data_IF_670147585694
#
_entry.id   IF_670147585694
#
_cell.length_a   1.000
_cell.length_b   1.000
_cell.length_c   1.000
_cell.angle_alpha   90.00
_cell.angle_beta   90.00
_cell.angle_gamma   90.00
#
_symmetry.space_group_name_H-M   'P 1'
#
loop_
_entity.id
_entity.type
_entity.pdbx_description
1 polymer ?
#
# COMPACT_ATOMS: atom_id res chain seq x y z
N UNK A 1 -7.85 15.56 -30.24
CA UNK A 1 -8.08 15.38 -28.74
C UNK A 1 -6.91 16.00 -28.15
N UNK A 2 -7.27 17.16 -27.52
CA UNK A 2 -6.08 17.91 -27.26
C UNK A 2 -6.08 18.01 -25.80
N UNK A 3 -5.31 16.79 -25.21
CA UNK A 3 -5.27 16.88 -23.64
C UNK A 3 -3.54 16.30 -23.73
N UNK A 4 -2.70 16.19 -25.28
CA UNK A 4 -1.44 16.40 -24.72
C UNK A 4 -1.23 17.84 -25.95
N UNK A 5 -1.12 18.83 -25.35
CA UNK A 5 0.07 20.03 -25.85
C UNK A 5 1.09 19.55 -25.57
N UNK A 6 2.54 19.38 -26.14
CA UNK A 6 3.44 18.82 -26.01
C UNK A 6 4.31 20.15 -24.76
N UNK A 7 3.63 20.90 -23.95
CA UNK A 7 3.72 21.78 -23.51
C UNK A 7 3.77 21.33 -21.66
N UNK A 8 3.60 20.40 -21.23
CA UNK A 8 2.94 20.07 -20.24
C UNK A 8 4.55 19.36 -19.58
N UNK A 9 4.88 19.98 -18.59
CA UNK A 9 6.01 20.64 -17.92
C UNK A 9 6.34 19.05 -17.16
N UNK A 10 7.11 18.40 -17.32
CA UNK A 10 7.35 17.36 -15.81
C UNK A 10 6.98 17.76 -14.60
N UNK A 11 6.82 19.14 -13.72
CA UNK A 11 6.26 19.55 -12.94
C UNK A 11 4.72 18.70 -12.43
N UNK A 12 4.06 19.14 -14.10
CA UNK A 12 2.71 18.81 -13.63
C UNK A 12 2.37 17.15 -13.86
N UNK A 13 3.40 16.49 -14.13
CA UNK A 13 3.23 15.08 -13.97
C UNK A 13 3.41 14.54 -12.97
N UNK A 14 4.58 15.54 -12.34
CA UNK A 14 4.99 15.00 -10.66
C UNK A 14 3.83 15.60 -9.31
N UNK A 15 2.98 16.32 -9.91
CA UNK A 15 2.37 17.07 -9.45
C UNK A 15 1.02 16.07 -9.42
N UNK A 16 0.87 15.69 -10.23
CA UNK A 16 -0.16 14.66 -10.26
C UNK A 16 -0.02 13.49 -9.57
N UNK A 17 1.22 12.63 -9.90
CA UNK A 17 1.90 11.71 -9.38
C UNK A 17 1.66 11.91 -7.71
N UNK A 18 2.12 12.92 -7.14
CA UNK A 18 2.23 13.50 -5.80
C UNK A 18 0.78 13.28 -4.73
N UNK A 19 -0.27 13.99 -5.75
CA UNK A 19 -1.87 13.99 -5.83
C UNK A 19 -2.23 12.81 -5.45
N UNK A 20 -2.02 11.58 -6.30
CA UNK A 20 -2.30 10.35 -6.97
C UNK A 20 -1.73 9.23 -5.49
N UNK A 21 -0.62 9.98 -5.47
CA UNK A 21 0.14 9.34 -4.44
C UNK A 21 -0.05 9.44 -2.70
N UNK A 22 -0.51 11.05 -2.44
CA UNK A 22 -1.10 11.35 -1.24
C UNK A 22 -2.54 11.24 -0.75
N UNK A 23 -3.17 10.65 -2.33
CA UNK A 23 -5.11 10.53 -2.56
C UNK A 23 -4.75 8.94 -2.00
N UNK A 24 -4.00 8.09 -2.59
CA UNK A 24 -3.64 6.70 -1.67
C UNK A 24 -3.28 6.72 -0.44
N UNK A 25 -2.29 7.00 -0.11
CA UNK A 25 -1.50 6.95 1.26
C UNK A 25 -2.88 7.45 2.33
N UNK A 26 -3.62 8.88 1.53
CA UNK A 26 -3.89 9.35 2.49
C UNK A 26 -5.71 9.02 2.83
N UNK A 27 -6.35 8.17 1.64
CA UNK A 27 -7.54 7.55 2.15
C UNK A 27 -7.17 6.05 2.39
N UNK A 28 -5.81 5.30 2.52
CA UNK A 28 -5.14 4.29 3.52
C UNK A 28 -5.44 5.06 5.04
N UNK A 29 -4.85 6.04 4.93
CA UNK A 29 -4.02 7.02 6.49
C UNK A 29 -5.80 7.28 6.99
N UNK A 30 -6.81 7.95 6.27
CA UNK A 30 -8.15 8.40 6.83
C UNK A 30 -8.78 6.75 6.68
N UNK A 31 -8.75 5.56 5.94
CA UNK A 31 -9.25 4.32 6.99
C UNK A 31 -7.93 3.76 7.89
N UNK A 32 -7.12 4.28 8.16
CA UNK A 32 -6.33 3.85 9.56
C UNK A 32 -7.21 4.59 11.03
N UNK A 33 -7.48 5.97 10.65
CA UNK A 33 -7.66 6.97 11.39
C UNK A 33 -8.98 6.86 11.70
N UNK A 34 -10.43 6.47 11.12
CA UNK A 34 -11.55 5.97 11.40
C UNK A 34 -11.56 4.77 12.22
N UNK A 35 -10.61 3.81 12.05
CA UNK A 35 -10.17 2.39 13.00
C UNK A 35 -9.34 2.71 13.94
N UNK A 36 -8.74 3.76 14.03
CA UNK A 36 -7.74 4.21 15.41
C UNK A 36 -8.42 4.04 16.62
N UNK A 37 -8.54 3.62 17.79
CA UNK A 37 -8.47 3.76 18.97
C UNK A 37 -7.06 4.09 19.66
N UNK A 38 -6.80 5.78 20.35
CA UNK A 38 -5.51 5.97 20.40
C UNK A 38 -5.05 5.85 22.43
N UNK A 39 -6.19 4.71 22.61
CA UNK A 39 -5.52 4.27 23.78
C UNK A 39 -4.66 2.94 23.97
N UNK A 40 -3.57 3.15 24.61
CA UNK A 40 -2.46 2.20 24.62
C UNK A 40 -2.55 0.47 24.34
N UNK A 41 -1.29 0.47 23.69
CA UNK A 41 -1.24 -0.89 23.60
C UNK A 41 -1.22 -1.65 25.54
N UNK A 42 -1.68 -2.93 25.28
CA UNK A 42 -2.21 -3.32 26.82
C UNK A 42 -3.65 -3.98 27.32
N UNK A 43 -4.13 -4.02 28.32
CA UNK A 43 -5.13 -4.78 28.54
C UNK A 43 -6.09 -3.47 29.06
N UNK A 44 -7.33 -3.34 27.96
CA UNK A 44 -8.26 -1.96 28.49
C UNK A 44 -9.39 -2.54 29.86
N UNK A 45 -9.66 -1.29 30.22
CA UNK A 45 -10.01 -1.43 31.52
C UNK A 45 -11.27 -2.03 31.33
N UNK A 46 -12.00 -2.67 30.36
CA UNK A 46 -13.11 -3.31 29.77
C UNK A 46 -12.74 -4.71 30.18
N UNK A 47 -11.65 -5.40 29.84
CA UNK A 47 -10.62 -6.15 29.66
C UNK A 47 -10.64 -6.82 28.41
N UNK A 48 -10.60 -6.10 27.52
CA UNK A 48 -9.89 -6.38 25.90
C UNK A 48 -8.39 -5.81 25.79
N UNK A 49 -7.93 -6.72 24.88
CA UNK A 49 -6.37 -6.76 24.72
C UNK A 49 -6.39 -5.95 23.32
N UNK A 50 -5.76 -4.59 23.94
CA UNK A 50 -5.20 -3.81 22.79
C UNK A 50 -3.78 -4.05 22.49
N UNK A 51 -3.48 -5.13 20.93
CA UNK A 51 -2.19 -5.10 20.57
C UNK A 51 -1.70 -3.89 19.76
N UNK A 52 -2.07 -2.89 19.70
CA UNK A 52 -1.56 -1.75 18.70
C UNK A 52 -1.51 -2.06 17.34
N UNK A 53 -0.64 -0.88 16.71
CA UNK A 53 -0.44 -0.83 15.28
C UNK A 53 -0.75 -2.16 14.89
N UNK A 54 -0.05 -3.29 14.77
CA UNK A 54 0.30 -4.61 14.13
C UNK A 54 -1.83 -5.00 13.96
N UNK A 55 -2.49 -4.85 15.23
CA UNK A 55 -4.21 -5.40 15.00
C UNK A 55 -4.04 -4.39 14.41
N UNK A 56 -4.53 -3.30 13.95
CA UNK A 56 -4.89 -2.10 13.65
C UNK A 56 -4.85 -2.24 11.57
N UNK A 57 -3.48 -2.50 11.60
CA UNK A 57 -2.85 -3.35 10.49
C UNK A 57 -3.89 -3.86 9.47
N UNK A 58 -4.25 -5.63 10.62
CA UNK A 58 -4.95 -6.56 9.94
C UNK A 58 -6.34 -6.07 9.68
N UNK A 59 -6.92 -5.50 11.07
CA UNK A 59 -8.43 -4.62 10.82
C UNK A 59 -8.78 -3.98 9.91
N UNK A 60 -7.89 -3.24 9.60
CA UNK A 60 -7.85 -2.29 7.76
C UNK A 60 -7.68 -3.38 7.12
N UNK A 61 -6.65 -4.04 7.43
CA UNK A 61 -6.40 -5.35 5.57
C UNK A 61 -8.08 -6.54 5.67
N UNK A 62 -8.70 -6.23 6.74
CA UNK A 62 -9.76 -7.36 6.56
C UNK A 62 -10.56 -6.37 5.92
N UNK A 63 -11.07 -5.23 6.48
CA UNK A 63 -11.76 -4.63 6.39
C UNK A 63 -12.30 -3.88 4.76
N UNK A 64 -11.13 -3.46 4.05
CA UNK A 64 -10.73 -3.31 2.72
C UNK A 64 -11.12 -4.90 1.75
N UNK A 65 -10.31 -5.71 2.38
CA UNK A 65 -10.17 -6.89 1.87
C UNK A 65 -9.62 -7.12 0.44
N UNK A 66 -9.21 -8.49 0.06
CA UNK A 66 -7.99 -8.18 -0.80
C UNK A 66 -8.75 -8.20 -2.55
N UNK A 67 -10.24 -8.40 -2.51
CA UNK A 67 -11.13 -7.67 -3.70
C UNK A 67 -10.68 -6.65 -4.17
N UNK A 68 -10.98 -5.56 -3.17
CA UNK A 68 -10.36 -3.89 -3.20
C UNK A 68 -8.89 -3.44 -3.77
N UNK A 69 -8.31 -4.52 -3.13
CA UNK A 69 -6.69 -4.25 -3.03
C UNK A 69 -6.54 -4.71 -4.69
N UNK A 70 -7.03 -5.83 -5.24
CA UNK A 70 -6.89 -6.01 -6.50
C UNK A 70 -7.41 -4.99 -7.62
N UNK A 71 -8.64 -4.61 -7.68
CA UNK A 71 -8.87 -3.24 -8.50
C UNK A 71 -8.32 -2.31 -7.95
N UNK A 72 -7.74 -1.87 -6.69
CA UNK A 72 -6.83 -0.80 -6.92
C UNK A 72 -5.06 -0.92 -7.40
N UNK A 73 -4.77 -2.27 -7.48
CA UNK A 73 -3.93 -2.74 -8.41
C UNK A 73 -4.26 -2.52 -10.02
N UNK A 74 -5.58 -2.73 -10.17
CA UNK A 74 -5.65 -2.88 -11.84
C UNK A 74 -6.00 -1.49 -12.41
N UNK A 75 -6.38 -0.41 -11.65
CA UNK A 75 -6.96 1.01 -11.61
C UNK A 75 -5.13 1.69 -11.66
N UNK A 76 -4.50 1.31 -10.95
CA UNK A 76 -2.79 2.05 -10.66
C UNK A 76 -2.26 1.74 -11.84
N UNK A 77 -2.58 0.34 -12.14
CA UNK A 77 -1.45 -0.67 -13.66
C UNK A 77 -2.45 0.50 -14.97
N UNK A 78 -3.77 0.57 -15.08
CA UNK A 78 -4.51 1.18 -16.12
C UNK A 78 -3.54 3.16 -16.13
N UNK A 79 -3.81 3.65 -14.32
CA UNK A 79 -2.96 5.14 -14.61
C UNK A 79 -1.89 5.28 -14.79
N UNK A 80 -0.74 3.97 -14.96
CA UNK A 80 0.61 3.81 -15.36
C UNK A 80 0.69 3.95 -16.61
N UNK A 81 -0.12 3.05 -17.13
CA UNK A 81 -0.70 2.97 -18.93
C UNK A 81 -1.16 4.07 -19.43
N UNK A 82 -2.44 4.88 -18.92
CA UNK A 82 -2.59 6.05 -19.08
C UNK A 82 -2.06 7.62 -19.30
N UNK A 83 -0.46 7.50 -18.10
CA UNK A 83 0.54 8.38 -18.26
C UNK A 83 1.92 8.58 -19.17
N UNK A 84 2.09 7.14 -19.57
CA UNK A 84 2.81 6.24 -20.10
C UNK A 84 2.53 6.03 -21.32
N UNK A 85 2.88 4.63 -21.39
CA UNK A 85 2.55 3.60 -22.51
C UNK A 85 1.32 1.85 -22.22
N UNK A 86 1.25 1.61 -22.85
CA UNK A 86 0.57 -0.29 -22.22
C UNK A 86 1.81 -0.48 -21.98
N UNK A 87 2.76 -0.92 -22.29
CA UNK A 87 3.72 -1.63 -21.81
C UNK A 87 4.19 -2.00 -20.51
N UNK A 88 4.32 -0.20 -20.04
CA UNK A 88 4.68 0.18 -18.68
C UNK A 88 3.35 0.08 -18.14
N UNK A 89 1.93 -0.28 -18.04
CA UNK A 89 1.62 -0.57 -17.54
C UNK A 89 1.25 -1.38 -17.20
N UNK A 90 1.64 -2.78 -18.53
CA UNK A 90 1.49 -4.17 -17.97
C UNK A 90 2.96 -4.79 -17.03
N UNK A 91 3.99 -3.79 -17.54
CA UNK A 91 5.44 -4.03 -16.10
C UNK A 91 4.89 -3.68 -14.99
N UNK A 92 4.17 -2.56 -14.49
CA UNK A 92 3.74 -1.97 -13.54
C UNK A 92 3.05 -3.18 -12.67
N UNK A 93 1.81 -3.68 -13.30
CA UNK A 93 0.83 -5.27 -13.38
C UNK A 93 1.83 -5.91 -12.43
N UNK A 94 2.37 -6.52 -13.34
CA UNK A 94 3.27 -7.92 -13.08
C UNK A 94 4.46 -7.54 -11.98
N UNK A 95 4.59 -6.42 -11.93
CA UNK A 95 5.61 -5.70 -10.88
C UNK A 95 4.70 -5.90 -9.38
N UNK A 96 3.95 -5.45 -9.48
CA UNK A 96 2.65 -5.27 -8.69
C UNK A 96 2.14 -6.84 -8.46
N UNK A 97 1.89 -8.04 -9.29
CA UNK A 97 1.36 -9.19 -8.42
C UNK A 97 2.73 -9.82 -7.94
N UNK A 98 3.96 -9.96 -8.82
CA UNK A 98 5.44 -10.35 -7.96
C UNK A 98 5.51 -9.91 -6.65
N UNK A 99 5.51 -8.55 -6.68
CA UNK A 99 6.23 -8.07 -5.00
C UNK A 99 4.32 -8.57 -4.04
N UNK A 100 4.12 -8.68 -4.41
CA UNK A 100 2.74 -8.98 -3.29
C UNK A 100 2.80 -10.91 -2.68
N UNK A 101 3.48 -11.41 -3.89
CA UNK A 101 3.67 -12.52 -3.18
C UNK A 101 5.11 -12.80 -2.47
N UNK A 102 6.09 -12.24 -3.15
CA UNK A 102 7.09 -12.14 -3.02
C UNK A 102 7.87 -11.18 -1.41
N UNK A 103 7.27 -10.38 -1.69
CA UNK A 103 7.68 -9.13 -0.78
C UNK A 103 6.71 -8.86 0.31
N UNK A 104 5.32 -9.07 -0.18
CA UNK A 104 4.50 -9.09 0.36
C UNK A 104 3.99 -10.42 1.34
N UNK A 105 4.26 -11.61 1.47
CA UNK A 105 4.63 -12.83 1.81
C UNK A 105 5.49 -12.37 3.47
N UNK A 106 6.67 -11.69 2.75
CA UNK A 106 7.80 -11.36 4.10
C UNK A 106 7.05 -10.48 4.84
N UNK A 107 6.75 -9.46 4.53
CA UNK A 107 6.39 -8.21 5.46
C UNK A 107 4.98 -8.76 5.94
N UNK A 108 4.03 -9.55 5.68
CA UNK A 108 2.84 -9.84 6.28
C UNK A 108 3.29 -10.82 7.39
N UNK A 109 4.44 -11.39 7.15
CA UNK A 109 4.75 -12.02 8.08
C UNK A 109 5.45 -11.82 9.67
N UNK A 110 6.14 -11.19 8.89
CA UNK A 110 6.95 -10.15 10.12
C UNK A 110 5.98 -9.17 11.05
N UNK A 111 4.93 -8.66 10.36
CA UNK A 111 3.61 -8.28 10.52
C UNK A 111 2.86 -8.94 12.26
N UNK A 112 2.77 -10.64 11.21
CA UNK A 112 1.83 -11.16 12.23
C UNK A 112 3.01 -11.30 13.48
N UNK A 113 4.27 -11.83 13.25
CA UNK A 113 5.36 -12.06 14.50
C UNK A 113 5.41 -11.37 15.49
N UNK A 114 5.21 -9.52 14.91
CA UNK A 114 4.93 -8.35 15.71
C UNK A 114 3.81 -8.53 16.51
N UNK A 115 2.64 -8.99 16.03
CA UNK A 115 1.57 -9.44 16.52
C UNK A 115 1.31 -10.08 17.62
N UNK A 116 1.62 -11.40 17.15
CA UNK A 116 1.91 -12.61 18.45
C UNK A 116 2.81 -11.62 19.79
N UNK A 117 4.30 -11.50 19.32
CA UNK A 117 4.90 -10.82 19.96
C UNK A 117 4.22 -9.78 21.03
N UNK A 118 3.48 -9.25 20.89
CA UNK A 118 2.70 -8.19 21.41
C UNK A 118 1.55 -9.01 22.74
N UNK A 119 0.79 -9.63 22.09
CA UNK A 119 0.11 -10.81 22.45
C UNK A 119 0.61 -11.38 23.95
N UNK A 120 1.73 -11.72 23.39
CA UNK A 120 2.72 -12.88 24.33
C UNK A 120 3.30 -11.65 25.75
N UNK A 121 3.54 -10.21 25.13
CA UNK A 121 3.71 -9.44 26.40
C UNK A 121 3.12 -8.99 26.62
N UNK A 122 1.63 -8.79 26.38
CA UNK A 122 0.20 -8.63 27.35
C UNK A 122 -0.27 -9.42 27.93
N UNK A 123 0.87 -10.63 28.61
CA UNK A 123 0.52 -11.51 29.43
C UNK A 123 -0.66 -12.58 29.30
N UNK A 124 -0.63 -12.18 27.88
CA UNK A 124 -2.33 -13.38 27.26
C UNK A 124 -1.99 -14.59 26.64
N UNK A 125 -0.84 -15.51 27.93
CA UNK A 125 -0.01 -16.58 27.68
C UNK A 125 -0.99 -17.86 27.48
N UNK A 126 -1.86 -17.92 26.39
CA UNK A 126 -3.20 -18.97 26.22
C UNK A 126 -3.92 -18.61 24.83
N UNK A 127 -4.12 -17.38 24.61
CA UNK A 127 -5.14 -17.00 23.55
C UNK A 127 -4.45 -17.42 22.21
N UNK A 128 -4.97 -18.49 21.19
CA UNK A 128 -4.36 -17.95 19.87
C UNK A 128 -5.00 -16.94 18.93
N UNK A 129 -3.98 -16.33 18.34
CA UNK A 129 -4.15 -15.34 17.36
C UNK A 129 -4.80 -15.82 16.02
N UNK A 130 -5.76 -16.05 15.63
CA UNK A 130 -6.06 -16.40 14.43
C UNK A 130 -6.41 -15.14 13.48
N UNK A 131 -5.58 -14.81 13.12
CA UNK A 131 -5.56 -13.56 11.11
C UNK A 131 -6.22 -14.22 10.12
N UNK A 132 -7.15 -13.68 10.26
CA UNK A 132 -8.40 -14.80 9.18
C UNK A 132 -7.62 -14.19 7.68
N UNK A 133 -7.31 -15.61 6.57
CA UNK A 133 -6.84 -15.24 5.63
C UNK A 133 -7.50 -14.06 4.92
N UNK A 134 -8.34 -13.85 4.92
CA UNK A 134 -9.17 -12.46 4.03
C UNK A 134 -7.62 -11.57 4.39
N UNK A 135 -7.65 -11.18 5.93
CA UNK A 135 -6.75 -10.01 6.29
C UNK A 135 -5.14 -10.47 5.84
N UNK A 136 -4.61 -11.51 6.02
CA UNK A 136 -3.26 -11.75 5.56
C UNK A 136 -3.66 -11.88 3.55
N UNK A 137 -4.54 -12.15 2.96
CA UNK A 137 -4.15 -11.98 1.25
C UNK A 137 -4.75 -10.48 0.74
N UNK A 138 -5.37 -9.79 1.87
CA UNK A 138 -4.98 -8.29 1.19
C UNK A 138 -3.63 -7.24 1.74
N UNK A 139 -3.17 -7.68 2.63
CA UNK A 139 -1.72 -7.41 3.04
C UNK A 139 -0.93 -7.89 1.85
N UNK A 140 -0.86 -9.32 1.34
CA UNK A 140 -0.04 -9.12 0.34
C UNK A 140 -0.14 -8.54 -0.82
N UNK A 141 -1.26 -8.03 -0.97
CA UNK A 141 -1.77 -7.38 -2.59
C UNK A 141 -1.56 -5.76 -1.74
N UNK A 142 -1.59 -5.85 -1.00
CA UNK A 142 -1.55 -4.00 0.20
C UNK A 142 0.15 -3.94 -0.63
N UNK A 143 0.85 -4.68 0.08
CA UNK A 143 2.45 -4.35 -0.45
C UNK A 143 2.54 -4.49 -1.93
N UNK A 144 2.27 -5.49 -2.61
CA UNK A 144 2.17 -5.65 -4.15
C UNK A 144 1.65 -4.10 -4.51
N UNK A 145 1.06 -3.54 -4.21
CA UNK A 145 0.52 -1.78 -4.76
C UNK A 145 1.37 -0.98 -4.34
N UNK A 146 2.03 -0.71 -3.02
CA UNK A 146 3.11 -0.32 -2.69
C UNK A 146 4.40 -0.27 -3.58
N UNK A 147 4.25 -1.01 -3.71
CA UNK A 147 5.91 -1.50 -4.84
C UNK A 147 5.45 -1.30 -6.12
N UNK A 148 4.25 -1.24 -6.79
CA UNK A 148 3.89 -0.72 -8.17
C UNK A 148 3.68 0.81 -7.90
N UNK A 149 3.58 1.10 -6.90
CA UNK A 149 3.74 2.15 -7.25
C UNK A 149 4.78 3.68 -6.64
N UNK A 150 5.98 2.91 -6.05
CA UNK A 150 7.13 2.69 -5.56
C UNK A 150 8.04 2.55 -7.18
N UNK A 151 7.89 1.39 -8.02
CA UNK A 151 8.34 1.34 -9.15
C UNK A 151 8.33 2.57 -10.11
N UNK A 152 6.63 3.10 -10.20
CA UNK A 152 5.99 3.92 -10.83
C UNK A 152 7.07 4.98 -10.73
N UNK A 153 6.80 5.77 -9.24
CA UNK A 153 8.08 7.08 -8.97
C UNK A 153 9.42 6.67 -9.61
N UNK A 154 10.10 5.69 -9.37
CA UNK A 154 11.31 5.44 -9.56
C UNK A 154 11.57 5.77 -11.10
N UNK A 155 10.44 5.44 -11.81
CA UNK A 155 10.68 5.18 -13.48
C UNK A 155 9.87 7.16 -13.99
N UNK A 156 9.52 7.99 -13.08
CA UNK A 156 9.25 9.17 -13.29
C UNK A 156 10.26 9.67 -13.26
N UNK A 157 11.20 9.04 -11.91
CA UNK A 157 12.56 10.09 -11.77
C UNK A 157 13.23 10.07 -12.87
N UNK A 158 13.43 8.67 -13.32
CA UNK A 158 14.59 8.29 -14.35
C UNK A 158 14.14 9.44 -15.60
N UNK A 159 12.82 9.73 -16.15
CA UNK A 159 12.59 9.98 -17.16
C UNK A 159 12.68 11.66 -17.14
N UNK A 160 13.44 12.00 -16.03
CA UNK A 160 14.53 13.26 -16.09
C UNK A 160 14.93 13.65 -18.11
N UNK A 161 14.61 14.65 -18.05
CA UNK A 161 15.47 14.52 -19.49
C UNK A 161 16.97 14.91 -19.11
N UNK A 162 17.65 14.12 -19.84
CA UNK A 162 19.08 14.62 -20.28
C UNK A 162 18.79 16.08 -20.81
N UNK A 163 19.36 16.88 -19.72
CA UNK A 163 19.22 18.23 -20.60
C UNK A 163 20.25 18.01 -21.90
N UNK A 164 19.16 17.72 -22.98
CA UNK A 164 19.44 18.41 -24.23
C UNK A 164 19.95 20.00 -23.76
N UNK A 165 21.17 20.16 -23.34
CA UNK A 165 22.16 20.83 -23.76
C UNK A 165 21.94 21.64 -25.26
N UNK A 166 21.18 22.37 -25.61
CA UNK A 166 21.27 23.53 -26.67
C UNK A 166 22.93 23.29 -27.00
N UNK A 167 22.83 22.75 -28.23
CA UNK A 167 24.37 23.48 -29.46
C UNK A 167 24.97 21.56 -29.59
#
# INVERSE_FOLDING_TARGET
MSLFSSKDTIKGLLINYFIGFICFIGILFGVSMIFHDPDSKGVKADGSIDLGLPQTYFEAMFTIGPGIMLIAMLLSSLLVYGMTNLRKGIEALVIGLLCSILIGGFVTMNIQQALDSNLHNSGANGIILDVKDRAINASYLFVGNLFLWANFLLEVIRFKPKNTLLE
#
